data_IF_338239700676
#
_entry.id   IF_338239700676
#
_cell.length_a   1.000
_cell.length_b   1.000
_cell.length_c   1.000
_cell.angle_alpha   90.00
_cell.angle_beta   90.00
_cell.angle_gamma   90.00
#
_symmetry.space_group_name_H-M   'P 1'
#
loop_
_entity.id
_entity.type
_entity.pdbx_description
1 polymer ?
#
# COMPACT_ATOMS: atom_id res chain seq x y z
N UNK A 1 18.18 78.64 -21.88
CA UNK A 1 18.64 77.96 -20.90
C UNK A 1 18.25 77.16 -20.86
N UNK A 2 18.87 75.63 -20.52
CA UNK A 2 18.33 74.51 -19.60
C UNK A 2 16.97 73.69 -20.22
N UNK A 3 17.09 72.92 -20.90
CA UNK A 3 17.03 71.31 -20.62
C UNK A 3 17.28 70.82 -19.28
N UNK A 4 16.06 69.90 -19.05
CA UNK A 4 16.11 68.93 -18.39
C UNK A 4 14.62 67.41 -19.05
N UNK A 5 14.81 66.81 -19.55
CA UNK A 5 13.54 65.92 -19.70
C UNK A 5 13.97 64.50 -18.62
N UNK A 6 12.91 63.99 -17.99
CA UNK A 6 13.39 62.70 -17.84
C UNK A 6 11.90 61.87 -17.31
N UNK A 7 11.65 61.23 -18.29
CA UNK A 7 10.61 60.30 -18.26
C UNK A 7 10.38 59.11 -17.26
N UNK A 8 9.48 58.92 -16.32
CA UNK A 8 9.33 57.68 -15.29
C UNK A 8 8.03 57.02 -16.02
N UNK A 9 8.04 56.38 -16.93
CA UNK A 9 7.48 54.92 -17.47
C UNK A 9 7.88 54.03 -16.30
N UNK A 10 7.44 53.92 -15.48
CA UNK A 10 7.93 52.66 -14.78
C UNK A 10 6.64 51.41 -14.24
N UNK A 11 7.47 50.13 -14.89
CA UNK A 11 6.13 48.85 -15.44
C UNK A 11 5.34 48.89 -14.19
N UNK A 12 4.17 48.69 -14.15
CA UNK A 12 3.80 47.91 -13.28
C UNK A 12 3.12 46.59 -14.42
N UNK A 13 3.96 45.96 -14.44
CA UNK A 13 4.67 44.63 -14.96
C UNK A 13 4.13 43.49 -13.86
N UNK A 14 2.99 42.37 -13.77
CA UNK A 14 2.85 41.51 -13.56
C UNK A 14 3.10 40.49 -12.40
N UNK A 15 2.80 40.97 -11.16
CA UNK A 15 2.74 39.93 -10.25
C UNK A 15 1.46 39.26 -10.15
N UNK A 16 1.80 38.77 -11.40
CA UNK A 16 1.54 37.21 -11.73
C UNK A 16 2.72 36.18 -10.81
N UNK A 17 2.56 35.80 -9.40
CA UNK A 17 3.39 34.94 -9.05
C UNK A 17 2.58 33.51 -9.38
N UNK A 18 3.22 32.93 -10.38
CA UNK A 18 3.00 31.65 -10.47
C UNK A 18 3.10 30.71 -9.01
N UNK A 19 1.33 30.88 -8.25
CA UNK A 19 1.49 29.33 -7.57
C UNK A 19 1.73 28.51 -7.93
N UNK A 20 2.67 27.92 -8.02
CA UNK A 20 3.60 26.36 -8.22
C UNK A 20 2.37 25.86 -7.28
N UNK A 21 2.09 24.65 -7.82
CA UNK A 21 1.39 23.94 -6.50
C UNK A 21 2.07 23.28 -6.07
N UNK A 22 1.58 22.98 -4.76
CA UNK A 22 2.44 23.22 -3.32
C UNK A 22 2.54 21.37 -3.15
N UNK A 23 3.79 21.22 -3.77
CA UNK A 23 3.26 19.29 -3.22
C UNK A 23 4.32 19.33 -2.09
N UNK A 24 3.30 18.40 -1.33
CA UNK A 24 4.05 17.92 0.13
C UNK A 24 5.40 16.88 -0.28
N UNK A 25 6.31 17.27 0.53
CA UNK A 25 7.59 16.34 0.92
C UNK A 25 7.64 15.23 1.43
N UNK A 26 8.37 14.42 1.76
CA UNK A 26 8.17 13.09 2.31
C UNK A 26 8.07 13.05 4.00
N UNK A 27 8.62 14.12 4.04
CA UNK A 27 8.71 14.43 5.66
C UNK A 27 7.35 14.92 6.06
N UNK A 28 6.65 15.80 5.34
CA UNK A 28 5.01 16.15 5.68
C UNK A 28 4.42 15.06 5.27
N UNK A 29 4.24 14.55 4.25
CA UNK A 29 3.65 13.24 3.83
C UNK A 29 3.36 12.23 5.30
N UNK A 30 4.62 12.21 5.93
CA UNK A 30 4.71 11.49 7.01
C UNK A 30 4.25 11.75 8.06
N UNK A 31 4.59 12.99 8.17
CA UNK A 31 4.15 14.09 9.66
C UNK A 31 2.33 13.39 9.59
N UNK A 32 1.93 14.07 8.48
CA UNK A 32 0.69 13.93 8.34
C UNK A 32 -0.21 12.91 8.60
N UNK A 33 0.61 11.45 7.73
CA UNK A 33 -0.47 10.08 7.33
C UNK A 33 0.39 8.95 8.55
N UNK A 34 1.41 9.61 9.16
CA UNK A 34 1.59 8.58 10.58
C UNK A 34 0.65 8.35 11.10
N UNK A 35 0.48 6.96 11.76
CA UNK A 35 -0.31 6.14 12.63
C UNK A 35 -0.51 6.84 14.02
N UNK A 36 -1.56 6.30 14.31
CA UNK A 36 -2.08 7.57 15.39
C UNK A 36 -0.90 7.33 17.15
N UNK A 37 -0.18 6.00 16.76
CA UNK A 37 0.77 5.57 18.06
C UNK A 37 2.66 5.92 18.13
N UNK A 38 2.21 7.14 16.47
CA UNK A 38 3.63 7.25 16.45
C UNK A 38 3.66 8.41 16.57
N UNK A 39 5.17 8.84 17.38
CA UNK A 39 5.59 9.85 17.82
C UNK A 39 5.45 11.15 16.40
N UNK A 40 5.51 12.42 17.30
CA UNK A 40 5.41 13.44 16.13
C UNK A 40 6.21 13.82 15.54
N UNK A 41 7.66 13.41 15.76
CA UNK A 41 8.47 13.78 15.19
C UNK A 41 9.47 12.96 14.19
N UNK A 42 9.02 11.21 14.79
CA UNK A 42 9.30 10.43 14.18
C UNK A 42 9.39 10.69 12.46
N UNK A 43 10.60 10.63 11.73
CA UNK A 43 10.35 11.10 10.23
C UNK A 43 10.64 9.61 9.66
N UNK A 44 10.44 8.09 10.62
CA UNK A 44 10.60 7.19 9.89
C UNK A 44 8.97 6.27 10.58
N UNK A 45 8.16 6.85 11.11
CA UNK A 45 6.76 6.62 11.64
C UNK A 45 6.25 5.90 10.21
N UNK A 46 5.52 4.48 10.51
CA UNK A 46 4.64 3.84 9.40
C UNK A 46 3.36 4.77 8.96
N UNK A 47 3.63 4.87 7.80
CA UNK A 47 2.12 5.20 7.51
C UNK A 47 1.25 4.43 7.43
N UNK A 48 -0.19 4.80 7.96
CA UNK A 48 -1.48 4.20 8.77
C UNK A 48 -2.36 3.91 7.07
N UNK A 49 -2.26 2.86 7.27
CA UNK A 49 -2.76 1.52 5.87
C UNK A 49 -4.12 2.29 5.62
N UNK A 50 -5.36 2.61 6.18
CA UNK A 50 -6.43 3.27 6.54
C UNK A 50 -6.18 4.61 5.26
N UNK A 51 -5.38 5.68 5.60
CA UNK A 51 -5.07 6.35 5.59
C UNK A 51 -4.96 6.30 3.87
N UNK A 52 -3.48 5.43 3.31
CA UNK A 52 -3.21 4.84 1.83
C UNK A 52 -4.58 4.24 1.11
N UNK A 53 -5.15 3.46 2.01
CA UNK A 53 -6.63 3.01 0.97
C UNK A 53 -7.31 4.01 0.74
N UNK A 54 -7.48 4.95 1.60
CA UNK A 54 -8.41 6.00 1.32
C UNK A 54 -8.09 7.16 -0.05
N UNK A 55 -6.60 7.47 0.14
CA UNK A 55 -6.25 8.53 -0.48
C UNK A 55 -6.58 7.54 -1.84
N UNK A 56 -6.00 6.37 -2.64
CA UNK A 56 -5.93 5.50 -3.50
C UNK A 56 -7.05 5.73 -3.93
N UNK A 57 -8.06 5.09 -3.01
CA UNK A 57 -9.86 5.62 -3.46
C UNK A 57 -9.96 6.73 -4.33
N UNK A 58 -9.26 7.70 -3.73
CA UNK A 58 -10.11 9.22 -3.95
C UNK A 58 -9.12 9.84 -5.18
N UNK A 59 -7.77 9.01 -5.42
CA UNK A 59 -7.16 9.66 -6.32
C UNK A 59 -7.70 10.12 -7.95
N UNK A 60 -8.72 9.10 -8.41
CA UNK A 60 -9.39 9.14 -9.65
C UNK A 60 -8.43 8.46 -10.67
N UNK A 61 -7.22 7.70 -10.22
CA UNK A 61 -5.99 6.68 -11.05
C UNK A 61 -6.69 5.35 -11.15
N UNK A 62 -7.04 4.83 -11.77
CA UNK A 62 -7.14 3.42 -12.44
C UNK A 62 -6.17 2.64 -11.53
N UNK A 63 -4.54 2.60 -11.64
CA UNK A 63 -3.46 2.14 -11.34
C UNK A 63 -3.45 1.77 -9.89
N UNK A 64 -4.00 3.18 -9.11
CA UNK A 64 -3.97 3.21 -7.74
C UNK A 64 -4.69 2.59 -7.31
N UNK A 65 -6.20 2.61 -8.04
CA UNK A 65 -7.39 1.69 -7.35
C UNK A 65 -7.44 0.16 -7.84
N UNK A 66 -6.27 0.03 -8.53
CA UNK A 66 -6.09 -1.04 -8.36
C UNK A 66 -5.97 -2.64 -7.14
N UNK A 67 -6.86 -3.57 -7.44
CA UNK A 67 -6.44 -3.96 -6.18
C UNK A 67 -6.96 -3.53 -4.90
N UNK A 68 -7.87 -2.85 -4.99
CA UNK A 68 -8.74 -2.20 -3.91
C UNK A 68 -10.20 -3.31 -3.80
N UNK A 69 -10.80 -3.42 -2.65
CA UNK A 69 -12.39 -4.07 -2.41
C UNK A 69 -13.39 -2.91 -3.40
N UNK A 70 -14.01 -3.53 -4.10
CA UNK A 70 -15.53 -3.00 -4.44
C UNK A 70 -15.85 -1.75 -3.57
N UNK A 71 -15.96 -2.58 -2.52
CA UNK A 71 -16.79 -2.13 -1.30
C UNK A 71 -16.43 -0.65 -0.52
N UNK A 72 -14.98 -0.36 -0.99
CA UNK A 72 -14.06 0.87 -0.96
C UNK A 72 -14.18 1.73 -1.72
N UNK A 73 -14.93 1.47 -2.72
CA UNK A 73 -14.46 2.52 -3.91
C UNK A 73 -16.06 3.07 -4.08
N UNK A 74 -17.22 2.64 -3.29
CA UNK A 74 -18.85 3.41 -3.00
C UNK A 74 -18.21 5.00 -2.76
N UNK A 75 -19.26 5.46 -3.32
CA UNK A 75 -19.37 6.56 -2.76
C UNK A 75 -19.55 7.65 -0.86
N UNK A 76 -20.26 5.83 -0.58
CA UNK A 76 -20.16 6.42 0.77
C UNK A 76 -18.84 5.36 1.38
N UNK A 77 -18.73 4.61 0.80
CA UNK A 77 -17.24 4.55 1.51
C UNK A 77 -15.94 5.55 1.36
N UNK A 78 -15.89 6.04 0.25
CA UNK A 78 -15.11 7.47 -0.38
C UNK A 78 -15.58 8.28 1.04
N UNK A 79 -16.80 8.93 1.40
CA UNK A 79 -17.04 9.64 2.33
C UNK A 79 -16.69 9.72 3.85
N UNK A 80 -16.93 8.08 3.87
CA UNK A 80 -16.41 7.96 5.46
C UNK A 80 -14.93 7.91 5.65
N UNK A 81 -14.04 7.59 4.34
CA UNK A 81 -12.89 7.61 4.16
C UNK A 81 -11.93 8.97 4.62
N UNK A 82 -13.02 10.51 3.89
CA UNK A 82 -12.55 11.57 3.89
C UNK A 82 -13.10 11.99 5.20
N UNK A 83 -14.14 11.49 6.08
CA UNK A 83 -14.29 12.40 7.23
C UNK A 83 -13.48 11.54 8.84
N UNK A 84 -12.50 10.26 8.26
CA UNK A 84 -11.58 9.73 8.92
C UNK A 84 -10.47 10.44 9.12
N UNK A 85 -10.32 11.16 7.65
CA UNK A 85 -8.89 11.88 7.82
C UNK A 85 -8.74 13.10 7.79
N UNK A 86 -10.33 13.61 7.84
CA UNK A 86 -10.86 14.76 7.91
C UNK A 86 -10.00 15.88 9.69
N UNK A 87 -10.07 15.18 10.49
CA UNK A 87 -9.27 15.42 11.56
C UNK A 87 -7.75 15.76 11.81
N UNK A 88 -6.73 14.59 10.79
CA UNK A 88 -5.91 14.88 10.88
C UNK A 88 -4.87 15.81 9.93
N UNK A 89 -5.91 16.45 8.74
CA UNK A 89 -5.82 17.27 7.83
C UNK A 89 -5.97 18.79 8.78
N UNK A 90 -6.88 18.94 9.72
CA UNK A 90 -7.28 19.57 10.72
C UNK A 90 -6.02 20.17 11.91
N UNK A 91 -5.47 18.97 12.09
CA UNK A 91 -4.46 19.22 12.99
C UNK A 91 -3.22 19.34 12.72
N UNK A 92 -2.99 20.59 13.13
CA UNK A 92 -1.87 21.77 13.03
C UNK A 92 -0.57 21.08 13.52
N UNK A 93 -0.07 19.99 14.45
CA UNK A 93 0.50 19.26 14.64
C UNK A 93 0.85 17.93 14.24
N UNK A 94 0.42 18.02 12.86
CA UNK A 94 0.44 16.45 11.80
C UNK A 94 0.47 17.34 10.58
N UNK A 95 -0.09 18.57 10.13
CA UNK A 95 -0.34 19.70 8.92
C UNK A 95 -0.22 20.64 8.95
N UNK A 96 0.87 21.22 9.88
CA UNK A 96 1.50 22.62 10.14
C UNK A 96 1.44 23.51 8.85
N UNK A 97 1.52 23.22 7.33
CA UNK A 97 1.42 23.60 6.38
C UNK A 97 0.23 23.32 5.30
N UNK A 98 -0.67 22.90 6.56
CA UNK A 98 -2.46 23.06 6.05
C UNK A 98 -2.68 22.85 4.38
N UNK A 99 -1.68 21.65 4.02
CA UNK A 99 -2.17 20.34 3.14
C UNK A 99 -4.03 20.17 2.57
N UNK A 100 -4.67 20.53 1.82
CA UNK A 100 -5.88 19.99 1.55
C UNK A 100 -6.10 18.37 1.50
N UNK A 101 -7.02 17.85 1.48
CA UNK A 101 -7.21 16.63 1.37
C UNK A 101 -6.63 16.67 -0.02
N UNK A 102 -7.44 17.72 -1.16
CA UNK A 102 -7.43 17.55 -2.34
C UNK A 102 -6.32 17.55 -2.93
N UNK A 103 -5.23 18.52 -2.44
CA UNK A 103 -3.78 18.26 -2.88
C UNK A 103 -3.34 17.14 -2.58
N UNK A 104 -3.17 16.40 -1.23
CA UNK A 104 -2.63 14.87 -0.78
C UNK A 104 -3.58 14.01 -1.46
N UNK A 105 -4.89 14.48 -2.60
CA UNK A 105 -5.56 12.78 -2.99
C UNK A 105 -4.94 13.26 -4.65
N UNK A 106 -3.88 14.24 -4.69
CA UNK A 106 -3.54 14.14 -5.98
C UNK A 106 -3.01 12.99 -6.25
N UNK A 107 -3.27 11.88 -8.18
CA UNK A 107 -2.53 11.16 -8.34
C UNK A 107 -0.80 10.70 -8.10
N UNK A 108 -0.15 11.78 -8.18
CA UNK A 108 1.51 11.99 -8.21
C UNK A 108 1.47 11.78 -6.81
N UNK A 109 0.95 12.78 -6.21
CA UNK A 109 1.15 12.37 -4.69
C UNK A 109 0.81 11.21 -3.89
N UNK A 110 -0.60 10.35 -4.20
CA UNK A 110 -0.78 9.79 -3.64
C UNK A 110 0.14 8.14 -4.24
N UNK A 111 0.75 8.18 -5.17
CA UNK A 111 1.96 6.96 -5.62
C UNK A 111 3.07 7.74 -4.57
N UNK A 112 3.35 8.76 -4.34
CA UNK A 112 5.09 9.07 -3.51
C UNK A 112 4.54 8.09 -2.13
N UNK A 113 3.16 8.51 -1.37
CA UNK A 113 2.68 8.04 -0.18
C UNK A 113 2.60 6.28 -0.53
N UNK A 114 2.01 5.90 -1.17
CA UNK A 114 2.10 4.82 -1.30
C UNK A 114 3.60 3.80 -1.39
N UNK A 115 4.61 4.73 -1.95
CA UNK A 115 5.97 4.59 -2.19
C UNK A 115 6.83 4.35 -0.97
N UNK A 116 6.50 5.22 -0.12
CA UNK A 116 6.90 5.83 1.37
C UNK A 116 6.56 4.56 2.37
N UNK A 117 4.41 4.42 2.20
CA UNK A 117 4.19 2.74 2.90
C UNK A 117 4.68 1.87 2.63
N UNK A 118 4.85 1.33 1.15
CA UNK A 118 6.11 0.17 1.10
C UNK A 118 7.14 0.24 1.24
N UNK A 119 8.04 1.15 1.16
CA UNK A 119 9.19 1.19 1.60
C UNK A 119 9.06 1.10 3.26
N UNK A 120 8.29 1.60 4.07
CA UNK A 120 8.31 1.50 5.23
C UNK A 120 8.03 -0.14 5.70
N UNK A 121 6.94 -0.74 4.67
CA UNK A 121 6.99 -2.04 5.37
C UNK A 121 7.83 -2.53 4.84
N UNK A 122 8.71 -2.51 3.82
CA UNK A 122 9.93 -2.72 3.82
C UNK A 122 10.89 -2.59 5.01
N UNK A 123 11.12 -1.59 5.32
CA UNK A 123 11.80 -1.08 6.16
C UNK A 123 12.24 -1.82 7.78
N UNK A 124 10.89 -2.69 7.53
CA UNK A 124 11.62 -4.11 9.18
C UNK A 124 12.53 -4.48 9.64
N UNK A 125 13.59 -4.39 8.15
CA UNK A 125 14.72 -4.60 8.32
C UNK A 125 15.69 -3.88 6.62
N UNK A 126 16.47 -3.30 6.77
CA UNK A 126 17.00 -2.64 5.34
C UNK A 126 16.67 -3.17 4.20
N UNK A 127 15.73 -3.07 3.31
CA UNK A 127 16.52 -3.40 1.83
C UNK A 127 16.09 -1.86 1.06
N UNK A 128 17.17 -1.95 -0.14
CA UNK A 128 16.59 -0.56 -1.09
C UNK A 128 15.40 -0.80 -1.71
N UNK A 129 14.65 0.13 -1.83
CA UNK A 129 13.39 0.16 -2.84
C UNK A 129 13.70 -0.54 -4.27
N UNK A 130 12.93 -1.39 -4.57
CA UNK A 130 13.31 -1.99 -6.14
C UNK A 130 13.51 -0.89 -7.19
N UNK A 131 14.32 -0.68 -8.14
CA UNK A 131 14.90 -0.15 -9.14
C UNK A 131 13.40 0.06 -10.03
N UNK A 132 12.72 0.86 -10.51
CA UNK A 132 11.84 1.09 -12.06
C UNK A 132 12.94 0.55 -12.71
N UNK A 133 12.80 -0.51 -13.08
CA UNK A 133 13.60 -1.20 -14.55
C UNK A 133 12.19 -0.79 -14.88
N UNK A 134 12.82 0.31 -15.98
CA UNK A 134 11.80 -0.38 -17.38
C UNK A 134 12.57 -1.20 -18.29
N UNK A 135 12.06 -2.25 -17.94
CA UNK A 135 11.97 -3.39 -18.77
C UNK A 135 11.00 -4.10 -19.14
N UNK A 136 10.52 -4.18 -20.70
CA UNK A 136 9.58 -5.07 -21.17
C UNK A 136 9.42 -6.51 -20.21
N UNK A 137 8.04 -6.25 -20.32
CA UNK A 137 7.84 -8.10 -19.08
C UNK A 137 8.78 -8.80 -19.47
N UNK A 138 9.48 -8.97 -18.54
CA UNK A 138 10.49 -10.58 -18.34
C UNK A 138 9.58 -11.66 -18.82
N UNK A 139 9.89 -12.24 -20.37
CA UNK A 139 8.96 -13.60 -20.21
C UNK A 139 8.79 -14.45 -19.19
N UNK A 140 7.69 -15.36 -18.89
CA UNK A 140 7.91 -16.09 -17.21
C UNK A 140 9.08 -16.34 -17.62
N UNK A 141 9.77 -16.14 -16.45
CA UNK A 141 10.94 -16.98 -16.28
C UNK A 141 10.39 -18.47 -15.78
N UNK A 142 11.33 -19.52 -15.91
CA UNK A 142 10.74 -21.11 -15.80
C UNK A 142 10.83 -20.66 -14.38
N UNK A 143 9.82 -21.92 -13.79
CA UNK A 143 9.62 -21.84 -11.91
C UNK A 143 10.55 -22.29 -11.88
N UNK A 144 11.58 -21.89 -11.21
CA UNK A 144 12.72 -22.32 -10.40
C UNK A 144 12.72 -22.79 -9.26
N UNK A 145 12.37 -24.10 -8.85
CA UNK A 145 12.02 -24.65 -7.44
C UNK A 145 13.47 -23.84 -6.37
N UNK A 146 12.79 -23.31 -6.04
CA UNK A 146 13.76 -22.62 -5.24
C UNK A 146 13.78 -23.83 -4.08
N UNK A 147 14.34 -24.27 -2.86
CA UNK A 147 14.56 -25.50 -2.25
C UNK A 147 14.27 -24.97 -1.24
N UNK A 148 13.04 -24.25 -0.76
CA UNK A 148 12.53 -23.85 0.81
C UNK A 148 12.54 -24.90 2.03
N UNK A 149 13.10 -26.32 1.69
CA UNK A 149 13.39 -26.98 2.50
C UNK A 149 11.81 -27.65 3.30
N UNK A 150 11.92 -27.98 4.40
CA UNK A 150 10.80 -28.40 5.28
C UNK A 150 9.85 -27.22 5.17
N UNK A 151 10.16 -26.17 5.13
CA UNK A 151 8.96 -25.10 5.00
C UNK A 151 8.49 -24.97 4.01
N UNK A 152 8.96 -25.49 2.70
CA UNK A 152 8.30 -25.38 1.30
C UNK A 152 7.33 -26.88 1.67
N UNK A 153 7.34 -27.80 2.15
CA UNK A 153 6.71 -28.84 2.47
C UNK A 153 4.92 -28.68 3.22
N UNK A 154 5.60 -27.48 4.47
CA UNK A 154 4.39 -27.18 5.12
C UNK A 154 3.68 -26.05 3.99
N UNK A 155 4.05 -24.83 2.99
CA UNK A 155 3.93 -24.61 2.26
C UNK A 155 2.70 -25.03 1.19
N UNK A 156 3.17 -26.20 0.44
CA UNK A 156 2.96 -26.94 -0.47
C UNK A 156 1.56 -27.22 0.03
N UNK A 157 1.63 -28.29 1.63
CA UNK A 157 -0.27 -28.63 2.34
C UNK A 157 -0.64 -27.43 2.38
N UNK A 158 -0.25 -26.12 2.48
CA UNK A 158 -1.02 -25.01 2.92
C UNK A 158 -1.95 -24.47 1.46
N UNK A 159 -1.18 -24.53 0.30
CA UNK A 159 -1.55 -24.29 -0.93
C UNK A 159 -2.73 -25.48 -1.58
N UNK A 160 -2.39 -26.73 -0.81
CA UNK A 160 -3.58 -28.04 -1.57
C UNK A 160 -4.96 -27.71 -0.15
N UNK A 161 -4.94 -26.90 0.57
CA UNK A 161 -6.04 -26.62 1.61
C UNK A 161 -6.63 -25.36 0.82
N UNK A 162 -5.89 -24.29 0.52
CA UNK A 162 -6.74 -23.07 -0.16
C UNK A 162 -7.00 -23.49 -1.67
N UNK A 163 -6.65 -24.57 -2.15
CA UNK A 163 -7.43 -25.01 -3.66
C UNK A 163 -8.64 -25.92 -3.16
N UNK A 164 -8.50 -26.68 -2.17
CA UNK A 164 -9.72 -26.97 -1.54
C UNK A 164 -10.49 -26.24 -1.71
N UNK A 165 -10.57 -25.14 -0.88
CA UNK A 165 -11.49 -24.16 -0.34
C UNK A 165 -11.80 -23.42 -1.03
N UNK A 166 -10.95 -23.18 -2.24
CA UNK A 166 -11.44 -22.15 -3.39
C UNK A 166 -12.45 -23.55 -4.15
N UNK A 167 -12.25 -24.70 -4.36
CA UNK A 167 -13.29 -25.42 -5.22
C UNK A 167 -14.46 -25.76 -4.52
N UNK A 168 -14.03 -25.70 -2.88
CA UNK A 168 -15.71 -25.66 -2.72
C UNK A 168 -16.45 -24.32 -2.44
N UNK A 169 -15.84 -23.60 -2.41
CA UNK A 169 -16.36 -22.04 -2.69
C UNK A 169 -16.81 -21.83 -4.22
N UNK A 170 -16.49 -22.74 -4.68
CA UNK A 170 -17.23 -22.47 -6.09
C UNK A 170 -18.06 -23.90 -6.33
N UNK A 171 -18.30 -24.91 -5.62
CA UNK A 171 -19.19 -26.09 -6.22
C UNK A 171 -20.29 -25.87 -5.26
N UNK A 172 -19.50 -25.39 -3.98
CA UNK A 172 -20.99 -24.92 -3.02
C UNK A 172 -21.26 -23.07 -2.68
N UNK A 173 -21.81 -22.87 -3.43
CA UNK A 173 -22.36 -21.29 -2.84
C UNK A 173 -22.63 -20.73 -1.71
N UNK A 174 -23.20 -21.61 -1.14
CA UNK A 174 -24.15 -21.56 0.15
C UNK A 174 -23.16 -21.85 1.25
N UNK A 175 -21.52 -22.30 1.03
CA UNK A 175 -20.67 -21.91 1.97
C UNK A 175 -19.91 -20.83 1.78
N UNK A 176 -20.77 -19.73 2.69
CA UNK A 176 -19.95 -18.16 2.53
C UNK A 176 -18.58 -18.12 3.30
N UNK A 177 -18.72 -18.94 4.47
CA UNK A 177 -17.12 -19.23 4.90
C UNK A 177 -15.59 -19.58 4.18
N UNK A 178 -16.07 -20.84 2.98
CA UNK A 178 -15.53 -21.05 2.14
C UNK A 178 -15.07 -19.50 1.16
N UNK A 179 -16.57 -19.39 0.73
CA UNK A 179 -16.26 -18.32 -0.57
C UNK A 179 -15.41 -16.65 0.17
N UNK A 180 -15.86 -16.46 1.44
CA UNK A 180 -14.65 -15.44 1.82
C UNK A 180 -13.30 -15.36 1.92
N UNK A 181 -13.42 -17.25 2.53
CA UNK A 181 -12.09 -17.19 2.63
C UNK A 181 -11.07 -17.83 1.47
N UNK A 182 -11.51 -18.00 0.34
CA UNK A 182 -10.75 -19.03 -1.09
C UNK A 182 -10.00 -17.57 -1.45
N UNK A 183 -10.70 -16.53 -1.78
CA UNK A 183 -10.14 -15.44 -2.07
C UNK A 183 -8.70 -15.25 -1.30
N UNK A 184 -8.79 -15.13 -0.31
CA UNK A 184 -7.84 -14.47 1.06
C UNK A 184 -6.95 -15.38 1.17
N UNK A 185 -7.43 -16.77 1.12
CA UNK A 185 -6.13 -17.85 1.37
C UNK A 185 -4.96 -17.92 0.27
N UNK A 186 -5.79 -17.47 -1.34
CA UNK A 186 -4.41 -17.74 -2.54
C UNK A 186 -3.62 -16.55 -2.19
N UNK A 187 -4.72 -15.53 -2.05
CA UNK A 187 -3.52 -14.34 -2.14
C UNK A 187 -2.04 -14.25 -0.60
N UNK A 188 -2.91 -15.01 -0.06
CA UNK A 188 -1.64 -15.32 1.20
C UNK A 188 -0.86 -16.23 0.75
N UNK A 189 -1.24 -17.28 0.07
CA UNK A 189 -0.19 -18.49 0.14
C UNK A 189 0.49 -17.95 -1.29
N UNK A 190 0.65 -16.87 -2.37
CA UNK A 190 1.36 -16.45 -2.95
C UNK A 190 2.47 -15.52 -2.32
N UNK A 191 1.50 -14.70 -1.53
CA UNK A 191 2.61 -13.92 -0.49
C UNK A 191 3.77 -14.66 0.63
N UNK A 192 3.45 -15.78 0.76
CA UNK A 192 4.06 -16.28 1.64
C UNK A 192 4.99 -16.90 1.16
N UNK A 193 4.63 -17.52 -0.34
CA UNK A 193 5.56 -18.17 -1.58
C UNK A 193 6.92 -17.42 -1.40
N UNK A 194 6.67 -16.16 -1.96
CA UNK A 194 7.50 -14.80 -2.55
C UNK A 194 8.02 -14.92 -1.23
N UNK A 195 7.87 -14.58 0.24
CA UNK A 195 8.89 -13.99 1.28
C UNK A 195 9.18 -15.41 1.71
N UNK A 196 8.99 -16.56 1.39
CA UNK A 196 10.16 -18.13 2.03
C UNK A 196 10.97 -17.66 0.97
N UNK A 197 10.91 -17.65 -0.08
CA UNK A 197 11.56 -17.40 -1.29
C UNK A 197 12.88 -16.39 -1.12
N UNK A 198 12.33 -15.30 -0.95
CA UNK A 198 13.52 -14.34 0.13
C UNK A 198 14.08 -14.38 0.84
N UNK A 199 13.84 -15.16 2.06
CA UNK A 199 14.16 -15.70 3.10
C UNK A 199 15.00 -16.66 3.20
N UNK A 200 15.01 -17.08 1.62
CA UNK A 200 16.04 -18.81 1.32
C UNK A 200 17.62 -17.73 0.82
N UNK A 201 16.64 -16.91 -0.20
CA UNK A 201 17.89 -15.99 -0.58
C UNK A 201 18.79 -14.97 0.16
N UNK A 202 18.15 -14.91 1.29
CA UNK A 202 19.11 -13.87 2.65
C UNK A 202 19.66 -14.93 3.32
N UNK A 203 19.72 -16.57 2.98
CA UNK A 203 19.80 -16.95 4.07
C UNK A 203 19.52 -16.78 5.92
N UNK A 204 18.21 -16.57 6.03
CA UNK A 204 17.18 -15.60 7.23
C UNK A 204 16.48 -17.32 7.06
N UNK A 205 16.98 -18.00 8.49
CA UNK A 205 16.37 -19.34 8.78
C UNK A 205 15.31 -19.12 9.48
N UNK A 206 15.60 -18.21 10.52
CA UNK A 206 14.60 -17.97 11.46
C UNK A 206 13.36 -17.33 11.00
N UNK A 207 13.72 -16.95 9.81
CA UNK A 207 12.39 -15.67 8.93
C UNK A 207 11.39 -16.97 8.52
N UNK A 208 12.53 -17.69 7.75
CA UNK A 208 12.12 -18.95 7.20
C UNK A 208 10.84 -19.58 7.71
N UNK A 209 11.32 -19.79 9.51
CA UNK A 209 9.96 -20.48 10.21
C UNK A 209 9.67 -20.28 10.62
N UNK A 210 9.72 -19.21 10.79
CA UNK A 210 8.02 -18.05 11.23
C UNK A 210 7.29 -18.02 10.01
N UNK A 211 7.78 -17.50 8.86
CA UNK A 211 6.67 -18.29 7.74
C UNK A 211 5.93 -19.47 7.37
N UNK A 212 6.70 -20.88 7.34
CA UNK A 212 6.68 -21.78 8.05
C UNK A 212 5.30 -22.22 9.10
N UNK A 213 5.19 -21.37 10.04
CA UNK A 213 4.34 -21.42 10.81
C UNK A 213 2.93 -20.47 10.72
N UNK A 214 3.33 -19.71 9.91
CA UNK A 214 2.55 -18.65 9.59
C UNK A 214 1.09 -19.81 7.96
N UNK A 215 2.20 -20.14 7.38
CA UNK A 215 2.01 -20.84 6.18
C UNK A 215 0.77 -22.13 7.05
N UNK A 216 1.56 -22.76 7.98
CA UNK A 216 0.52 -23.93 8.59
C UNK A 216 -0.75 -23.24 9.45
N UNK A 217 -0.61 -21.97 10.52
CA UNK A 217 -1.81 -21.78 10.56
C UNK A 217 -2.67 -21.18 9.53
N UNK A 218 -2.31 -20.84 8.45
CA UNK A 218 -3.45 -20.61 7.43
C UNK A 218 -4.06 -22.17 6.96
N UNK A 219 -3.51 -23.03 7.14
CA UNK A 219 -3.66 -24.25 6.43
C UNK A 219 -4.97 -24.93 7.41
N UNK A 220 -4.53 -24.46 8.47
CA UNK A 220 -5.23 -24.64 9.93
C UNK A 220 -6.92 -23.92 9.59
N UNK A 221 -6.96 -23.00 9.30
CA UNK A 221 -7.90 -21.65 9.10
C UNK A 221 -8.14 -22.58 8.20
N UNK A 222 -7.55 -22.63 6.86
CA UNK A 222 -8.49 -23.68 5.83
C UNK A 222 -9.38 -24.44 6.10
N UNK A 223 -8.59 -25.75 6.50
CA UNK A 223 -9.61 -27.00 6.53
C UNK A 223 -10.40 -26.56 7.82
N UNK A 224 -10.83 -25.60 8.63
CA UNK A 224 -11.79 -25.25 9.45
C UNK A 224 -12.90 -25.08 8.56
N UNK A 225 -12.41 -24.22 7.44
CA UNK A 225 -13.42 -23.12 6.34
C UNK A 225 -14.17 -24.32 5.46
N UNK A 226 -13.40 -25.08 5.33
CA UNK A 226 -13.61 -26.35 4.45
C UNK A 226 -14.86 -27.24 5.22
N UNK A 227 -14.41 -27.65 6.45
CA UNK A 227 -14.98 -28.46 7.19
C UNK A 227 -16.41 -27.88 8.01
N UNK A 228 -16.97 -26.74 7.82
CA UNK A 228 -18.04 -25.98 7.91
C UNK A 228 -18.92 -27.10 6.84
N UNK A 229 -20.11 -27.73 7.04
CA UNK A 229 -21.30 -27.74 6.38
C UNK A 229 -21.79 -26.66 5.99
N UNK A 230 -22.58 -26.91 4.16
CA UNK A 230 -23.77 -26.15 4.35
C UNK A 230 -25.18 -25.80 5.17
#
# INVERSE_FOLDING_TARGET
MRTIALASLACAAALAGCSQPRVPDDAQLTALLRGERSQANDAKARIEATAVTCLRTWAGDAKLAQNLPAEVQTDAAKKACREKLDPWFADATRNPQKFTFEEISQPAVVSRVMALYLARAAGGTGAPPPAVLTTTPPAPRPQGTVDLGAAGATLQQTEGVCQRVQQLATSQPANQRARRFADFCVRRVAQLRANMEQAVGRNDKDQLDKLAADAKRLGEIGENAAADKP
#
